data_IF_272126158361
#
_entry.id   IF_272126158361
#
_cell.length_a   1.000
_cell.length_b   1.000
_cell.length_c   1.000
_cell.angle_alpha   90.00
_cell.angle_beta   90.00
_cell.angle_gamma   90.00
#
_symmetry.space_group_name_H-M   'P 1'
#
loop_
_entity.id
_entity.type
_entity.pdbx_description
1 polymer ?
#
# COMPACT_ATOMS: atom_id res chain seq x y z
N UNK A 1 4.20 2.63 22.50
CA UNK A 1 4.15 2.49 21.03
C UNK A 1 4.07 0.83 21.10
N UNK A 2 5.08 0.61 21.72
CA UNK A 2 5.46 -1.25 21.44
C UNK A 2 4.38 -2.23 21.65
N UNK A 3 3.57 -1.30 22.97
CA UNK A 3 2.59 -2.11 23.76
C UNK A 3 1.50 -3.02 22.74
N UNK A 4 1.19 -2.22 21.73
CA UNK A 4 0.14 -2.62 20.66
C UNK A 4 0.65 -4.57 19.94
N UNK A 5 1.66 -4.61 19.98
CA UNK A 5 2.56 -5.85 19.66
C UNK A 5 3.08 -7.28 20.67
N UNK A 6 2.38 -6.55 22.16
CA UNK A 6 2.94 -7.36 23.47
C UNK A 6 1.31 -7.81 24.63
N UNK A 7 1.23 -6.49 24.11
CA UNK A 7 -0.65 -6.71 24.85
C UNK A 7 -1.09 -7.97 24.29
N UNK A 8 -1.22 -9.30 25.24
CA UNK A 8 -2.16 -10.14 24.90
C UNK A 8 -3.46 -10.18 24.36
N UNK A 9 -4.55 -8.81 24.36
CA UNK A 9 -5.50 -8.56 23.43
C UNK A 9 -5.38 -8.22 22.50
N UNK A 10 -4.50 -7.58 22.08
CA UNK A 10 -3.89 -7.11 20.48
C UNK A 10 -3.07 -7.71 19.93
N UNK A 11 -2.34 -8.77 20.32
CA UNK A 11 -0.99 -9.24 20.05
C UNK A 11 -1.33 -10.14 18.98
N UNK A 12 -2.14 -10.76 18.45
CA UNK A 12 -3.07 -11.64 17.18
C UNK A 12 -3.38 -10.70 15.93
N UNK A 13 -3.79 -10.00 16.42
CA UNK A 13 -4.14 -8.77 15.48
C UNK A 13 -3.40 -7.48 15.35
N UNK A 14 -2.07 -7.43 15.82
CA UNK A 14 -1.10 -6.96 15.63
C UNK A 14 -0.01 -7.65 14.28
N UNK A 15 0.20 -8.82 14.77
CA UNK A 15 0.97 -9.70 14.00
C UNK A 15 0.13 -10.12 13.02
N UNK A 16 -0.40 -10.46 12.78
CA UNK A 16 -1.84 -10.89 11.44
C UNK A 16 -1.21 -9.82 10.80
N UNK A 17 -1.91 -8.85 11.21
CA UNK A 17 -2.19 -7.41 10.66
C UNK A 17 -0.54 -7.09 9.96
N UNK A 18 0.41 -6.87 10.34
CA UNK A 18 1.16 -6.56 10.18
C UNK A 18 1.74 -7.53 8.65
N UNK A 19 1.81 -8.63 9.24
CA UNK A 19 2.38 -9.89 8.34
C UNK A 19 0.93 -9.48 6.32
N UNK A 20 -0.57 -9.43 6.69
CA UNK A 20 -1.28 -9.34 5.59
C UNK A 20 -0.70 -7.98 5.21
N UNK A 21 -0.33 -6.80 5.68
CA UNK A 21 -0.03 -5.36 4.69
C UNK A 21 1.15 -5.75 4.21
N UNK A 22 2.51 -6.52 4.66
CA UNK A 22 3.20 -6.94 4.25
C UNK A 22 3.18 -7.88 2.64
N UNK A 23 1.99 -9.14 2.59
CA UNK A 23 2.01 -9.92 2.17
C UNK A 23 1.48 -9.14 0.82
N UNK A 24 0.51 -8.24 1.04
CA UNK A 24 -0.29 -7.23 -0.10
C UNK A 24 0.78 -6.72 -0.40
N UNK A 25 0.99 -5.97 0.17
CA UNK A 25 2.97 -5.11 -0.74
C UNK A 25 3.64 -6.06 -1.76
N UNK A 26 3.59 -7.25 -1.70
CA UNK A 26 4.69 -8.11 -2.30
C UNK A 26 3.35 -8.39 -3.17
N UNK A 27 2.21 -8.92 -2.82
CA UNK A 27 1.51 -8.92 -3.95
C UNK A 27 1.08 -7.58 -5.07
N UNK A 28 1.32 -6.91 -4.47
CA UNK A 28 1.43 -5.14 -5.68
C UNK A 28 2.53 -5.13 -6.30
N UNK A 29 3.98 -5.36 -5.85
CA UNK A 29 4.97 -5.25 -6.74
C UNK A 29 5.01 -6.28 -7.85
N UNK A 30 4.31 -7.91 -7.60
CA UNK A 30 4.46 -8.62 -8.51
C UNK A 30 3.37 -8.43 -9.79
N UNK A 31 2.18 -7.61 -9.15
CA UNK A 31 1.21 -6.69 -10.44
C UNK A 31 1.76 -5.66 -11.47
N UNK A 32 2.63 -5.04 -10.25
CA UNK A 32 3.52 -3.88 -11.19
C UNK A 32 4.50 -4.62 -12.13
N UNK A 33 5.41 -5.55 -11.32
CA UNK A 33 6.26 -6.13 -12.06
C UNK A 33 5.40 -6.99 -13.90
N UNK A 34 4.39 -7.41 -13.77
CA UNK A 34 3.42 -8.28 -14.43
C UNK A 34 2.67 -7.03 -15.66
N UNK A 35 2.65 -5.50 -14.99
CA UNK A 35 1.98 -4.33 -15.61
C UNK A 35 3.77 -3.96 -16.99
N UNK A 36 4.51 -4.09 -16.34
CA UNK A 36 5.54 -3.63 -16.85
C UNK A 36 5.90 -4.31 -17.98
N UNK A 37 5.97 -5.68 -17.78
CA UNK A 37 6.41 -7.13 -19.11
C UNK A 37 5.23 -6.88 -19.71
N UNK A 38 3.74 -6.48 -19.36
CA UNK A 38 2.71 -6.38 -20.84
C UNK A 38 3.25 -4.89 -21.85
N UNK A 39 3.79 -3.56 -20.84
CA UNK A 39 3.75 -2.57 -21.56
C UNK A 39 5.09 -3.02 -22.64
N UNK A 40 6.12 -3.57 -22.63
CA UNK A 40 7.30 -4.46 -23.10
C UNK A 40 6.56 -5.64 -24.64
N UNK A 41 6.09 -5.98 -24.29
CA UNK A 41 5.43 -7.00 -25.13
C UNK A 41 4.29 -6.12 -25.91
N UNK A 42 3.52 -4.99 -25.08
CA UNK A 42 2.93 -4.23 -25.91
C UNK A 42 3.40 -3.26 -27.38
N UNK A 43 4.31 -2.55 -26.58
CA UNK A 43 5.40 -1.94 -27.54
C UNK A 43 5.77 -2.49 -28.62
N UNK A 44 6.21 -3.90 -28.87
CA UNK A 44 7.28 -4.30 -29.78
C UNK A 44 5.76 -5.05 -30.28
N UNK A 45 4.70 -4.80 -30.07
CA UNK A 45 3.83 -5.32 -30.86
C UNK A 45 3.15 -4.29 -31.76
N UNK A 46 3.21 -2.46 -31.27
CA UNK A 46 2.51 -1.96 -32.35
C UNK A 46 4.10 -1.74 -33.11
N UNK A 47 5.32 -2.06 -32.73
CA UNK A 47 6.26 -1.81 -33.37
C UNK A 47 6.56 -2.47 -34.76
N UNK A 48 5.88 -3.76 -34.76
CA UNK A 48 6.17 -4.57 -35.42
C UNK A 48 4.82 -4.87 -36.43
N UNK A 49 3.47 -3.82 -35.82
CA UNK A 49 2.32 -3.20 -36.91
C UNK A 49 3.05 -2.19 -37.93
N UNK A 50 3.92 -1.55 -37.55
CA UNK A 50 4.63 -0.17 -37.92
C UNK A 50 5.35 -0.60 -38.77
N UNK A 51 5.85 -1.83 -39.10
CA UNK A 51 7.04 -2.31 -39.80
C UNK A 51 6.63 -2.64 -40.70
N UNK A 52 5.39 -3.91 -40.59
CA UNK A 52 5.42 -4.34 -41.68
C UNK A 52 3.74 -4.38 -41.41
N UNK A 53 3.09 -4.18 -42.67
CA UNK A 53 1.14 -4.14 -43.09
C UNK A 53 0.78 -5.44 -43.17
N UNK A 54 -0.14 -5.40 -41.75
CA UNK A 54 -0.84 -6.57 -41.63
C UNK A 54 -0.14 -7.78 -40.44
N UNK A 55 0.65 -7.47 -40.32
CA UNK A 55 1.61 -8.05 -39.32
C UNK A 55 1.49 -8.28 -37.48
N UNK A 56 0.07 -8.21 -37.70
CA UNK A 56 -0.64 -8.07 -35.95
C UNK A 56 -2.04 -7.56 -36.82
N UNK A 57 -3.06 -8.99 -35.88
CA UNK A 57 -4.04 -8.90 -36.04
C UNK A 57 -5.04 -8.10 -35.10
N UNK A 58 -5.87 -7.45 -35.64
CA UNK A 58 -7.08 -6.79 -34.84
C UNK A 58 -7.51 -7.24 -33.91
N UNK A 59 -7.62 -8.48 -33.96
CA UNK A 59 -7.51 -9.53 -33.03
C UNK A 59 -6.62 -9.99 -31.70
N UNK A 60 -5.52 -10.14 -32.15
CA UNK A 60 -4.55 -9.31 -31.25
C UNK A 60 -4.36 -8.56 -30.28
N UNK A 61 -4.17 -7.19 -30.92
CA UNK A 61 -4.30 -6.14 -30.44
C UNK A 61 -5.50 -5.90 -29.29
N UNK A 62 -6.69 -6.17 -29.90
CA UNK A 62 -7.58 -6.51 -28.72
C UNK A 62 -7.61 -7.25 -27.43
N UNK A 63 -6.81 -8.51 -27.83
CA UNK A 63 -6.78 -9.49 -26.65
C UNK A 63 -5.73 -8.58 -26.05
N UNK A 64 -5.03 -8.34 -26.34
CA UNK A 64 -3.81 -7.58 -25.61
C UNK A 64 -4.04 -6.41 -24.53
N UNK A 65 -5.19 -5.34 -25.42
CA UNK A 65 -6.13 -4.11 -24.25
C UNK A 65 -6.91 -5.12 -23.17
N UNK A 66 -7.31 -5.65 -23.81
CA UNK A 66 -8.09 -6.62 -22.59
C UNK A 66 -7.42 -7.19 -21.73
N UNK A 67 -5.90 -7.84 -22.10
CA UNK A 67 -5.29 -8.53 -20.93
C UNK A 67 -4.95 -7.47 -19.74
N UNK A 68 -4.80 -6.27 -20.23
CA UNK A 68 -3.88 -4.83 -19.73
C UNK A 68 -4.92 -4.62 -18.63
N UNK A 69 -6.44 -4.80 -19.20
CA UNK A 69 -7.87 -3.91 -18.32
C UNK A 69 -7.95 -5.22 -16.93
N UNK A 70 -7.42 -6.16 -17.57
CA UNK A 70 -7.68 -7.55 -16.37
C UNK A 70 -6.24 -7.11 -15.18
N UNK A 71 -5.01 -7.25 -16.06
CA UNK A 71 -4.01 -6.90 -15.22
C UNK A 71 -4.61 -5.37 -13.93
N UNK A 72 -4.81 -4.47 -14.82
CA UNK A 72 -5.13 -2.98 -14.04
C UNK A 72 -6.11 -2.89 -13.15
N UNK A 73 -7.18 -3.76 -13.56
CA UNK A 73 -8.39 -3.81 -12.16
C UNK A 73 -7.79 -4.53 -11.06
N UNK A 74 -6.76 -6.33 -11.20
CA UNK A 74 -6.90 -6.41 -10.33
C UNK A 74 -5.43 -5.39 -9.70
N UNK A 75 -4.84 -4.63 -10.32
CA UNK A 75 -4.09 -3.73 -9.28
C UNK A 75 -4.63 -2.70 -8.52
N UNK A 76 -5.86 -2.19 -8.72
CA UNK A 76 -6.63 -1.20 -8.62
C UNK A 76 -7.89 -1.99 -7.33
N UNK A 77 -8.22 -3.05 -7.66
CA UNK A 77 -9.08 -3.94 -6.49
C UNK A 77 -7.80 -4.31 -5.31
N UNK A 78 -6.22 -4.77 -5.68
CA UNK A 78 -5.70 -5.05 -4.13
C UNK A 78 -5.28 -3.69 -3.72
N UNK A 79 -5.02 -2.52 -4.46
CA UNK A 79 -4.93 -1.32 -3.71
C UNK A 79 -5.41 -1.14 -2.80
N UNK A 80 -6.93 -0.65 -3.22
CA UNK A 80 -8.18 -0.58 -2.63
C UNK A 80 -8.03 -1.10 -1.85
N UNK A 81 -8.16 -2.34 -1.45
CA UNK A 81 -8.01 -3.16 0.00
C UNK A 81 -7.08 -2.83 0.75
N UNK A 82 -5.54 -2.88 0.42
CA UNK A 82 -4.62 -2.45 0.91
C UNK A 82 -4.71 -1.23 2.04
N UNK A 83 -5.41 -0.34 1.03
CA UNK A 83 -5.58 1.16 1.73
C UNK A 83 -6.69 1.22 2.81
N UNK A 84 -8.13 0.35 2.62
CA UNK A 84 -8.88 0.01 3.67
C UNK A 84 -8.23 -0.36 4.43
N UNK A 85 -7.32 -1.63 4.52
CA UNK A 85 -6.42 -2.93 5.53
C UNK A 85 -5.85 -1.86 6.64
N UNK A 86 -5.02 -0.70 6.17
CA UNK A 86 -4.08 0.18 6.54
C UNK A 86 -5.05 0.92 6.95
N UNK A 87 -5.59 1.66 6.75
CA UNK A 87 -6.62 2.65 7.65
C UNK A 87 -6.67 1.99 8.77
N UNK A 88 -7.47 0.72 8.60
CA UNK A 88 -8.27 -0.16 9.68
C UNK A 88 -7.32 -0.36 11.04
N UNK A 89 -6.23 -0.91 10.20
CA UNK A 89 -5.16 -1.22 11.47
C UNK A 89 -4.53 -0.15 12.26
N UNK A 90 -4.04 1.07 11.67
CA UNK A 90 -3.96 2.05 11.97
C UNK A 90 -4.79 2.53 12.83
N UNK A 91 -6.22 2.64 12.55
CA UNK A 91 -7.26 2.73 13.58
C UNK A 91 -7.22 2.21 15.06
N UNK A 92 -7.14 1.18 14.56
CA UNK A 92 -6.99 -0.38 16.25
C UNK A 92 -5.32 -0.20 16.89
N UNK A 93 -4.68 0.06 16.00
CA UNK A 93 -3.46 0.54 16.72
C UNK A 93 -3.25 1.64 17.59
N UNK A 94 -4.54 3.44 17.05
CA UNK A 94 -3.97 4.25 17.86
C UNK A 94 -5.07 3.96 19.36
N UNK A 95 -6.08 3.11 18.89
CA UNK A 95 -7.22 2.64 19.81
C UNK A 95 -6.41 2.32 20.78
N UNK A 96 -5.20 1.26 20.56
CA UNK A 96 -4.57 0.22 21.88
C UNK A 96 -3.82 1.18 22.27
N UNK A 97 -3.58 2.03 21.87
CA UNK A 97 -2.38 3.17 22.02
C UNK A 97 -3.46 4.67 23.32
N UNK A 98 -4.54 4.70 22.97
CA UNK A 98 -5.60 5.62 23.81
C UNK A 98 -5.98 4.65 25.04
N UNK A 99 -6.21 3.57 24.99
CA UNK A 99 -6.55 2.71 26.18
C UNK A 99 -5.38 2.57 27.30
N UNK A 100 -3.70 2.50 26.50
CA UNK A 100 -3.07 2.47 27.46
C UNK A 100 -3.11 3.82 28.20
N UNK A 101 -3.42 4.77 27.91
CA UNK A 101 -2.97 6.02 28.10
C UNK A 101 -4.18 6.66 29.35
N UNK A 102 -5.03 5.96 29.23
CA UNK A 102 -6.57 6.25 30.13
C UNK A 102 -6.08 5.06 31.43
N UNK A 103 -5.58 3.73 30.92
CA UNK A 103 -5.15 3.21 32.52
C UNK A 103 -3.81 3.95 33.34
N UNK A 104 -2.77 4.77 32.76
CA UNK A 104 -1.77 5.73 33.28
C UNK A 104 -2.25 7.06 33.65
N UNK A 105 -3.49 7.36 33.31
CA UNK A 105 -4.21 9.12 33.45
C UNK A 105 -3.91 9.28 34.54
N UNK A 106 -4.18 8.87 35.47
CA UNK A 106 -4.26 9.45 36.70
C UNK A 106 -3.18 9.75 37.53
N UNK A 107 -1.92 8.91 36.68
CA UNK A 107 -0.74 9.40 36.92
C UNK A 107 0.00 10.17 36.36
N UNK A 108 -0.68 10.48 34.99
CA UNK A 108 -0.21 11.58 34.03
C UNK A 108 -0.78 12.91 34.45
N UNK A 109 -1.81 12.62 35.01
CA UNK A 109 -2.79 13.96 35.30
C UNK A 109 -2.08 15.33 36.06
N UNK A 110 -1.18 14.52 36.83
CA UNK A 110 -0.46 15.64 37.78
C UNK A 110 0.10 16.54 36.28
N UNK A 111 0.50 16.21 35.25
CA UNK A 111 1.59 16.65 34.45
C UNK A 111 0.73 17.75 33.72
N UNK A 112 1.47 19.02 33.63
CA UNK A 112 0.42 20.22 33.37
C UNK A 112 0.97 19.57 31.60
N UNK A 113 -0.21 20.07 30.52
CA UNK A 113 -0.73 19.58 28.99
C UNK A 113 -1.14 18.01 29.35
N UNK A 114 -0.45 17.03 29.82
CA UNK A 114 -0.79 15.42 29.78
C UNK A 114 -1.95 15.41 28.48
N UNK A 115 -3.34 15.93 28.75
CA UNK A 115 -4.58 15.91 27.76
C UNK A 115 -4.22 15.83 26.80
N UNK A 116 -3.47 17.10 26.63
CA UNK A 116 -3.21 17.78 25.21
C UNK A 116 -2.34 16.68 24.35
N UNK A 117 -1.24 16.19 25.19
CA UNK A 117 -0.21 15.16 24.28
C UNK A 117 -0.81 14.24 24.18
N UNK A 118 -1.59 13.34 24.94
CA UNK A 118 -2.51 12.19 24.45
C UNK A 118 -3.41 12.52 22.95
N UNK A 119 -3.93 13.55 22.90
CA UNK A 119 -4.59 13.72 21.44
C UNK A 119 -3.76 13.78 20.29
N UNK A 120 -3.24 14.77 20.29
CA UNK A 120 -2.16 15.24 19.66
C UNK A 120 -0.98 14.35 19.30
N UNK A 121 -0.14 13.86 20.02
CA UNK A 121 0.98 12.78 19.56
C UNK A 121 0.09 11.38 19.46
N UNK A 122 -0.90 11.16 19.36
CA UNK A 122 -1.37 9.90 18.86
C UNK A 122 -1.71 9.79 17.14
N UNK A 123 -2.19 11.40 17.24
CA UNK A 123 -2.84 11.58 15.67
C UNK A 123 -1.77 11.90 15.07
N UNK A 124 -0.64 12.64 15.59
CA UNK A 124 0.43 12.58 15.13
C UNK A 124 1.27 11.15 14.38
N UNK A 125 1.23 10.83 15.52
CA UNK A 125 2.06 8.94 15.49
C UNK A 125 1.06 8.82 14.19
N UNK A 126 -0.29 8.43 14.36
CA UNK A 126 -0.97 7.90 12.92
C UNK A 126 -0.95 8.13 11.82
N UNK A 127 -1.07 9.46 11.39
CA UNK A 127 -0.42 10.34 10.23
C UNK A 127 0.71 9.94 9.54
N UNK A 128 1.74 9.62 10.39
CA UNK A 128 3.35 9.74 9.97
C UNK A 128 3.00 8.02 9.89
N UNK A 129 2.45 7.52 10.49
CA UNK A 129 2.41 5.79 9.94
C UNK A 129 1.68 5.65 8.61
N UNK A 130 0.69 6.34 8.54
CA UNK A 130 -0.02 6.54 7.44
C UNK A 130 0.53 7.53 5.72
N UNK A 131 1.06 7.96 6.31
CA UNK A 131 1.98 8.39 5.35
C UNK A 131 3.21 7.78 5.07
N UNK A 132 4.31 7.37 5.91
CA UNK A 132 4.98 5.84 5.58
C UNK A 132 4.37 4.90 4.95
N UNK A 133 3.42 4.66 5.18
CA UNK A 133 2.57 3.32 4.26
C UNK A 133 2.46 3.94 3.03
N UNK A 134 1.58 4.84 2.30
CA UNK A 134 1.45 5.60 1.20
C UNK A 134 2.83 6.06 0.55
N UNK A 135 3.44 6.30 1.48
CA UNK A 135 5.07 6.50 0.43
C UNK A 135 5.84 5.23 0.03
N UNK A 136 5.86 4.28 1.06
CA UNK A 136 6.43 2.42 0.46
C UNK A 136 6.00 2.11 -0.68
N UNK A 137 4.46 2.58 -0.54
CA UNK A 137 3.76 2.45 -2.04
C UNK A 137 4.04 2.91 -3.20
N UNK A 138 4.15 4.28 -3.42
CA UNK A 138 4.49 5.23 -4.42
C UNK A 138 5.87 5.31 -4.79
N UNK A 139 6.93 5.06 -3.67
CA UNK A 139 8.20 4.71 -4.49
C UNK A 139 8.64 3.72 -5.33
N UNK A 140 7.83 2.52 -5.04
CA UNK A 140 8.19 1.77 -6.25
C UNK A 140 7.69 2.05 -7.13
N UNK A 141 6.56 2.97 -7.64
CA UNK A 141 6.85 3.79 -8.97
C UNK A 141 7.18 4.44 -9.31
N UNK A 142 8.26 5.52 -8.59
CA UNK A 142 8.99 6.22 -8.75
C UNK A 142 10.26 6.05 -9.41
N UNK A 143 10.80 4.76 -9.42
CA UNK A 143 11.89 3.58 -9.25
C UNK A 143 11.92 2.95 -10.54
N UNK A 144 11.16 2.96 -11.29
CA UNK A 144 11.18 2.57 -12.89
C UNK A 144 12.02 3.61 -13.31
N UNK A 145 13.22 3.12 -14.21
CA UNK A 145 14.13 4.46 -14.98
C UNK A 145 13.19 4.74 -16.18
N UNK A 146 12.60 6.28 -16.05
CA UNK A 146 12.23 6.75 -17.94
C UNK A 146 13.60 6.72 -17.91
N UNK A 147 14.41 6.16 -18.22
CA UNK A 147 15.44 6.96 -18.94
C UNK A 147 15.24 5.91 -20.45
N UNK A 148 15.28 6.80 -21.58
CA UNK A 148 14.78 6.78 -22.59
C UNK A 148 16.29 6.31 -23.35
N UNK A 149 16.63 4.71 -23.50
CA UNK A 149 17.97 4.52 -24.35
C UNK A 149 18.31 5.39 -25.13
N UNK A 150 18.54 6.69 -25.64
CA UNK A 150 19.26 7.08 -27.12
C UNK A 150 20.15 6.19 -27.64
#
# INVERSE_FOLDING_TARGET
MFRFFTVKNWFYWSWIGSFVILSSLWVQVVIDVKINEWFGVFYDMIQKALAEPNAVSIEEYFASLFSFITLAGMYIAVYVAISFFTAHFLFRWRTAMVEWYHSVYDKARKIEGASQRVQEDTIKFTRIMEGLGTSSVSYTHLTLPTTPYV
#
